data_IF_198238122788
#
_entry.id   IF_198238122788
#
_cell.length_a   1.000
_cell.length_b   1.000
_cell.length_c   1.000
_cell.angle_alpha   90.00
_cell.angle_beta   90.00
_cell.angle_gamma   90.00
#
_symmetry.space_group_name_H-M   'P 1'
#
loop_
_entity.id
_entity.type
_entity.pdbx_description
1 polymer ?
#
# COMPACT_ATOMS: atom_id res chain seq x y z
N UNK A 1 -10.69 -8.12 -10.79
CA UNK A 1 -11.25 -7.33 -9.82
C UNK A 1 -12.70 -7.44 -9.47
N UNK A 2 -13.81 -7.61 -10.12
CA UNK A 2 -15.28 -7.79 -9.77
C UNK A 2 -15.12 -9.57 -8.96
N UNK A 3 -14.67 -10.50 -9.36
CA UNK A 3 -14.52 -11.41 -8.37
C UNK A 3 -14.11 -11.58 -7.17
N UNK A 4 -12.89 -10.49 -7.22
CA UNK A 4 -12.31 -10.41 -6.08
C UNK A 4 -13.48 -9.36 -5.03
N UNK A 5 -14.12 -8.66 -5.41
CA UNK A 5 -14.87 -7.61 -4.83
C UNK A 5 -16.15 -8.43 -4.33
N UNK A 6 -16.76 -9.45 -5.25
CA UNK A 6 -18.09 -9.97 -4.82
C UNK A 6 -17.27 -11.50 -3.63
N UNK A 7 -16.02 -11.70 -3.46
CA UNK A 7 -15.77 -12.27 -2.65
C UNK A 7 -15.83 -11.99 -1.59
N UNK A 8 -14.84 -10.85 -1.36
CA UNK A 8 -14.89 -10.21 0.07
C UNK A 8 -16.64 -9.82 0.15
N UNK A 9 -17.29 -9.30 -0.58
CA UNK A 9 -18.55 -8.80 -0.32
C UNK A 9 -19.38 -10.30 0.14
N UNK A 10 -19.33 -11.28 0.22
CA UNK A 10 -19.71 -12.69 0.31
C UNK A 10 -19.39 -13.19 1.44
N UNK A 11 -17.69 -13.11 1.58
CA UNK A 11 -17.12 -13.04 3.23
C UNK A 11 -18.13 -11.98 4.39
N UNK A 12 -18.04 -10.79 3.82
CA UNK A 12 -18.54 -9.47 4.94
C UNK A 12 -20.46 -10.01 5.05
N UNK A 13 -20.73 -10.53 4.45
CA UNK A 13 -22.50 -10.89 4.04
C UNK A 13 -22.27 -11.93 5.25
N UNK A 14 -21.52 -13.02 4.63
CA UNK A 14 -21.69 -13.83 6.38
C UNK A 14 -21.25 -13.58 7.19
N UNK A 15 -19.95 -12.99 7.50
CA UNK A 15 -19.92 -12.64 8.78
C UNK A 15 -20.82 -11.50 9.69
N UNK A 16 -21.83 -10.99 8.81
CA UNK A 16 -22.55 -9.96 9.36
C UNK A 16 -24.08 -10.77 9.37
N UNK A 17 -24.73 -11.79 8.83
CA UNK A 17 -25.36 -12.99 8.85
C UNK A 17 -25.04 -13.67 10.16
N UNK A 18 -23.81 -14.12 10.67
CA UNK A 18 -23.44 -14.66 12.02
C UNK A 18 -23.17 -14.14 13.13
N UNK A 19 -24.17 -12.47 12.96
CA UNK A 19 -23.87 -11.36 14.02
C UNK A 19 -22.89 -10.94 14.21
N UNK A 20 -21.82 -10.79 13.47
CA UNK A 20 -20.76 -10.10 13.64
C UNK A 20 -21.45 -8.47 13.32
N UNK A 21 -20.80 -7.46 13.43
CA UNK A 21 -20.59 -6.44 13.01
C UNK A 21 -19.43 -5.60 12.64
N UNK A 22 -19.33 -5.60 11.51
CA UNK A 22 -18.30 -5.65 10.27
C UNK A 22 -17.82 -4.22 9.08
N UNK A 23 -16.64 -3.55 10.07
CA UNK A 23 -15.89 -2.45 9.52
C UNK A 23 -15.37 -3.31 8.12
N UNK A 24 -15.49 -2.78 7.12
CA UNK A 24 -14.95 -3.22 5.85
C UNK A 24 -14.13 -2.04 5.16
N UNK A 25 -13.52 -1.52 5.24
CA UNK A 25 -12.07 -0.46 4.42
C UNK A 25 -11.43 -1.33 3.06
N UNK A 26 -11.56 -0.49 2.33
CA UNK A 26 -10.80 -0.74 0.69
C UNK A 26 -10.37 0.22 0.46
N UNK A 27 -9.33 0.62 0.18
CA UNK A 27 -8.49 1.70 -0.28
C UNK A 27 -8.96 1.86 -1.77
N UNK A 28 -8.53 3.51 -2.20
CA UNK A 28 -7.90 3.36 -3.78
C UNK A 28 -6.58 3.70 -3.85
N UNK A 29 -5.48 3.38 -4.78
CA UNK A 29 -4.53 3.68 -4.74
C UNK A 29 -4.62 4.63 -6.15
N UNK A 30 -5.00 6.13 -5.79
CA UNK A 30 -5.07 7.05 -6.31
C UNK A 30 -3.98 7.71 -7.08
N UNK A 31 -2.56 7.63 -6.56
CA UNK A 31 -1.63 7.97 -7.22
C UNK A 31 -0.51 6.77 -7.29
N UNK A 32 0.14 6.55 -8.78
CA UNK A 32 0.87 5.51 -8.94
C UNK A 32 1.32 6.10 -10.65
N UNK A 33 2.85 5.32 -10.52
CA UNK A 33 3.07 5.54 -12.18
C UNK A 33 2.30 5.67 -13.22
N UNK A 34 1.48 4.54 -13.09
CA UNK A 34 0.53 4.31 -14.05
C UNK A 34 -0.52 5.16 -14.49
N UNK A 35 -0.98 6.05 -13.34
CA UNK A 35 -1.98 6.83 -12.93
C UNK A 35 -1.05 8.18 -13.64
N UNK A 36 -0.45 8.54 -13.11
CA UNK A 36 0.56 9.60 -13.40
C UNK A 36 1.08 9.55 -15.01
N UNK A 37 1.42 8.66 -15.44
CA UNK A 37 1.66 8.49 -17.06
C UNK A 37 0.55 8.76 -17.92
N UNK A 38 -0.80 8.09 -17.27
CA UNK A 38 -1.75 8.23 -18.38
C UNK A 38 -2.31 9.31 -17.85
N UNK A 39 -2.39 10.70 -16.93
CA UNK A 39 -2.99 11.76 -16.49
C UNK A 39 -2.26 12.41 -17.63
N UNK A 40 -0.44 12.82 -17.68
CA UNK A 40 0.22 13.05 -18.30
C UNK A 40 -0.14 13.34 -20.01
N UNK A 41 -0.01 11.93 -20.35
CA UNK A 41 -0.97 11.76 -22.10
C UNK A 41 -1.78 12.19 -22.17
N UNK A 42 -3.22 12.11 -21.23
CA UNK A 42 -4.02 12.57 -21.20
C UNK A 42 -4.42 14.39 -20.61
N UNK A 43 -3.51 14.56 -20.78
CA UNK A 43 -3.18 16.52 -20.38
C UNK A 43 -4.41 16.97 -19.18
N UNK A 44 -4.72 15.74 -18.19
CA UNK A 44 -5.44 15.61 -16.75
C UNK A 44 -4.78 15.93 -15.84
N UNK A 45 -5.61 16.25 -14.73
CA UNK A 45 -4.80 16.07 -13.29
C UNK A 45 -4.85 14.88 -13.13
N UNK A 46 -4.17 13.98 -11.89
CA UNK A 46 -4.10 12.37 -11.41
C UNK A 46 -5.39 12.61 -10.53
N UNK A 47 -6.13 13.68 -10.17
CA UNK A 47 -7.41 13.91 -9.32
C UNK A 47 -8.53 13.48 -10.37
N UNK A 48 -8.29 14.16 -11.48
CA UNK A 48 -9.46 14.15 -12.45
C UNK A 48 -9.65 12.52 -12.88
N UNK A 49 -8.35 12.37 -13.46
CA UNK A 49 -7.99 10.55 -13.82
C UNK A 49 -8.79 9.62 -13.11
N UNK A 50 -8.40 9.84 -11.74
CA UNK A 50 -8.56 9.10 -10.60
C UNK A 50 -10.07 8.99 -10.55
N UNK A 51 -10.84 10.30 -9.93
CA UNK A 51 -12.30 10.50 -10.07
C UNK A 51 -13.29 9.66 -11.20
N UNK A 52 -12.76 10.43 -12.17
CA UNK A 52 -13.59 9.05 -13.65
C UNK A 52 -13.61 7.35 -12.89
N UNK A 53 -12.40 7.12 -12.84
CA UNK A 53 -12.01 5.46 -12.70
C UNK A 53 -12.74 5.38 -11.30
N UNK A 54 -12.33 5.86 -10.42
CA UNK A 54 -13.32 5.37 -8.80
C UNK A 54 -14.92 5.84 -9.34
N UNK A 55 -15.37 6.49 -9.86
CA UNK A 55 -16.73 6.60 -10.14
C UNK A 55 -17.28 5.38 -10.56
N UNK A 56 -16.81 5.19 -12.04
CA UNK A 56 -17.15 3.77 -12.61
C UNK A 56 -17.01 2.32 -12.53
N UNK A 57 -15.66 2.35 -11.28
CA UNK A 57 -15.82 1.23 -10.42
C UNK A 57 -16.45 1.09 -9.80
N UNK A 58 -17.47 2.18 -8.61
CA UNK A 58 -18.28 2.17 -7.83
C UNK A 58 -19.29 1.95 -8.69
N UNK A 59 -19.74 2.45 -10.06
CA UNK A 59 -21.09 1.95 -10.95
C UNK A 59 -21.09 0.62 -10.82
N UNK A 60 -19.89 -0.10 -11.37
CA UNK A 60 -20.31 -1.13 -11.99
C UNK A 60 -20.30 -2.25 -10.73
N UNK A 61 -19.43 -2.07 -9.23
CA UNK A 61 -20.00 -2.83 -8.33
C UNK A 61 -21.01 -2.83 -7.57
N UNK A 62 -21.63 -1.43 -7.63
CA UNK A 62 -23.25 -1.19 -7.56
C UNK A 62 -24.19 -1.92 -8.16
N UNK A 63 -23.97 -2.21 -9.91
CA UNK A 63 -24.55 -3.04 -10.60
C UNK A 63 -24.74 -4.14 -10.28
N UNK A 64 -23.13 -5.24 -9.70
CA UNK A 64 -22.79 -6.42 -9.22
C UNK A 64 -23.53 -6.72 -8.12
N UNK A 65 -24.21 -5.66 -7.43
CA UNK A 65 -24.65 -5.73 -5.64
C UNK A 65 -24.07 -5.91 -4.62
N UNK A 66 -22.53 -5.26 -4.81
CA UNK A 66 -21.41 -5.17 -3.86
C UNK A 66 -22.36 -4.28 -2.93
N UNK A 67 -21.44 -4.87 -1.60
CA UNK A 67 -22.51 -3.57 -0.73
C UNK A 67 -21.16 -2.91 -0.88
N UNK A 68 -21.34 -1.69 -0.52
CA UNK A 68 -20.25 -0.20 -0.13
C UNK A 68 -19.75 -0.44 0.88
N UNK A 69 -18.09 -0.46 0.97
CA UNK A 69 -17.53 -0.30 2.14
C UNK A 69 -18.15 0.44 3.22
N UNK A 70 -17.45 0.60 4.39
CA UNK A 70 -17.55 1.40 5.50
C UNK A 70 -16.61 2.70 5.18
N UNK A 71 -15.14 2.21 5.13
CA UNK A 71 -14.60 3.34 4.22
C UNK A 71 -13.93 3.13 3.27
N UNK A 72 -13.68 3.78 2.16
CA UNK A 72 -12.94 4.32 1.02
C UNK A 72 -11.94 5.26 1.06
N UNK A 73 -10.49 4.99 2.08
CA UNK A 73 -9.76 6.07 1.83
C UNK A 73 -9.24 6.33 0.34
N UNK A 74 -8.74 7.17 0.26
CA UNK A 74 -7.41 7.53 -1.00
C UNK A 74 -6.02 7.51 -0.94
N UNK A 75 -5.11 6.73 -1.45
CA UNK A 75 -3.80 7.13 -0.85
C UNK A 75 -3.59 8.86 -1.31
N UNK A 76 -4.13 9.76 -2.30
CA UNK A 76 -3.56 10.68 -2.49
C UNK A 76 -3.63 11.81 -0.75
N UNK A 77 -4.89 11.31 -0.14
CA UNK A 77 -5.51 11.88 1.31
C UNK A 77 -4.72 11.52 2.19
N UNK A 78 -3.74 10.75 2.18
CA UNK A 78 -3.25 9.97 3.59
C UNK A 78 -1.55 10.02 3.45
N UNK A 79 -0.72 10.85 2.32
CA UNK A 79 0.63 11.39 2.19
C UNK A 79 1.46 11.60 3.51
N UNK A 80 0.05 12.33 4.56
CA UNK A 80 1.38 12.51 5.80
C UNK A 80 1.09 11.50 7.16
N UNK A 81 0.48 10.40 6.35
CA UNK A 81 0.74 9.16 7.52
C UNK A 81 1.56 8.52 6.52
N UNK A 82 2.10 8.24 5.52
CA UNK A 82 3.09 7.92 4.74
C UNK A 82 4.10 8.18 5.18
N UNK A 83 4.26 9.83 5.23
CA UNK A 83 5.60 10.42 5.89
C UNK A 83 5.94 9.96 6.86
N UNK A 84 5.07 10.02 7.76
CA UNK A 84 5.58 10.25 9.17
C UNK A 84 5.24 8.17 9.42
N UNK A 85 4.93 7.35 8.86
CA UNK A 85 5.41 6.38 9.15
C UNK A 85 7.02 5.74 8.37
N UNK A 86 7.40 6.48 7.62
CA UNK A 86 8.58 6.50 7.37
C UNK A 86 9.64 6.87 7.90
N UNK A 87 8.94 8.35 8.27
CA UNK A 87 9.79 8.55 9.51
C UNK A 87 10.42 8.34 10.77
N UNK A 88 9.23 7.34 11.45
CA UNK A 88 9.40 6.02 12.46
C UNK A 88 10.22 5.26 11.63
N UNK A 89 10.20 4.87 10.66
CA UNK A 89 11.27 3.52 10.21
C UNK A 89 12.46 3.96 9.86
N UNK A 90 13.00 5.48 9.79
CA UNK A 90 14.12 6.04 9.63
C UNK A 90 14.69 6.29 11.11
N UNK A 91 13.80 6.81 12.06
CA UNK A 91 14.14 7.01 13.54
C UNK A 91 14.47 5.39 14.15
N UNK A 92 14.13 4.44 13.74
CA UNK A 92 14.53 3.19 14.65
C UNK A 92 15.81 2.50 13.35
N UNK A 93 15.91 3.41 12.62
CA UNK A 93 17.54 2.81 11.49
C UNK A 93 16.94 1.22 10.62
N UNK A 94 15.52 0.94 10.12
CA UNK A 94 14.90 0.25 9.34
C UNK A 94 15.24 0.26 8.29
N UNK A 95 14.60 1.71 7.73
CA UNK A 95 15.13 2.44 6.41
C UNK A 95 16.05 3.09 6.35
N UNK A 96 16.35 3.29 5.45
CA UNK A 96 17.63 3.96 5.15
C UNK A 96 17.68 4.60 3.59
N UNK A 97 18.49 5.82 3.09
CA UNK A 97 18.47 6.56 2.38
C UNK A 97 19.71 6.27 1.48
N UNK A 98 19.26 6.21 -0.32
CA UNK A 98 20.28 6.32 -0.71
C UNK A 98 20.83 7.45 -1.61
N UNK A 99 22.15 7.16 -2.32
CA UNK A 99 22.52 8.49 -3.07
C UNK A 99 21.21 9.25 -4.23
N UNK A 100 20.62 9.06 -4.30
CA UNK A 100 19.11 9.24 -5.51
C UNK A 100 18.32 10.18 -4.51
N UNK A 101 18.23 9.56 -2.97
CA UNK A 101 17.28 10.17 -2.71
C UNK A 101 16.13 9.58 -2.08
N UNK A 102 16.33 8.27 -3.04
CA UNK A 102 15.30 7.25 -2.32
C UNK A 102 15.30 6.65 -1.00
N UNK A 103 13.89 6.50 -0.05
CA UNK A 103 14.32 5.36 0.63
C UNK A 103 14.01 4.51 1.04
N UNK A 104 14.28 3.27 1.36
CA UNK A 104 14.44 1.76 1.24
C UNK A 104 13.82 1.34 2.23
N UNK A 105 13.24 0.18 3.04
CA UNK A 105 13.30 -0.44 4.18
C UNK A 105 14.34 -1.84 3.81
N UNK A 106 15.24 -1.85 4.55
CA UNK A 106 16.05 -2.92 5.07
C UNK A 106 15.19 -4.07 5.63
N UNK A 107 14.61 -5.16 4.89
CA UNK A 107 13.91 -6.11 5.19
C UNK A 107 14.81 -7.26 5.90
N UNK A 108 15.96 -7.28 6.58
CA UNK A 108 16.94 -7.78 7.49
C UNK A 108 16.49 -7.90 9.13
N UNK A 109 16.05 -6.31 9.21
CA UNK A 109 15.24 -5.98 10.29
C UNK A 109 13.97 -6.19 10.79
N UNK A 110 13.20 -7.32 9.94
CA UNK A 110 12.03 -7.72 9.68
C UNK A 110 12.65 -9.37 10.28
N UNK A 111 12.44 -10.34 11.58
CA UNK A 111 13.01 -11.29 12.00
C UNK A 111 11.65 -12.43 11.16
N UNK A 112 10.17 -11.29 10.59
CA UNK A 112 9.31 -12.78 10.32
C UNK A 112 9.21 -12.05 8.84
N UNK A 113 10.06 -11.69 8.16
CA UNK A 113 9.95 -11.09 6.65
C UNK A 113 9.87 -12.56 5.82
N UNK A 114 8.96 -12.78 5.00
CA UNK A 114 8.75 -14.12 4.48
C UNK A 114 7.80 -14.76 5.22
N UNK A 115 7.61 -15.20 6.25
CA UNK A 115 6.36 -15.93 6.97
C UNK A 115 5.14 -16.05 5.94
N UNK A 116 4.75 -14.81 5.65
CA UNK A 116 3.25 -14.70 5.33
C UNK A 116 2.76 -15.81 3.72
N UNK A 117 4.30 -15.10 2.90
CA UNK A 117 4.55 -16.15 1.82
C UNK A 117 5.12 -17.40 1.75
N UNK A 118 5.36 -17.37 2.51
CA UNK A 118 6.29 -18.96 2.86
C UNK A 118 7.33 -19.50 1.93
N UNK A 119 8.08 -18.73 2.36
CA UNK A 119 9.62 -18.91 1.61
C UNK A 119 9.46 -19.75 0.13
N UNK A 120 8.90 -19.00 -0.57
CA UNK A 120 9.15 -19.36 -1.87
C UNK A 120 10.40 -18.89 -2.66
N UNK A 121 11.46 -19.36 -2.11
CA UNK A 121 12.63 -19.08 -2.41
C UNK A 121 13.23 -18.89 -3.79
N UNK A 122 12.05 -19.28 -4.52
CA UNK A 122 12.25 -19.54 -5.91
C UNK A 122 11.42 -18.64 -6.82
N UNK A 123 10.76 -17.56 -5.96
CA UNK A 123 9.68 -16.06 -6.54
C UNK A 123 10.79 -14.99 -7.19
N UNK A 124 11.74 -15.32 -8.05
CA UNK A 124 12.98 -14.37 -8.79
C UNK A 124 12.34 -13.47 -8.58
N UNK A 125 13.19 -12.70 -7.01
CA UNK A 125 13.80 -11.00 -6.97
C UNK A 125 13.46 -10.69 -8.47
N UNK A 126 13.82 -11.32 -9.62
CA UNK A 126 14.87 -10.99 -11.00
C UNK A 126 13.64 -10.25 -11.75
N UNK A 127 12.47 -9.25 -11.48
CA UNK A 127 11.58 -8.37 -11.97
C UNK A 127 11.86 -6.70 -11.64
N UNK A 128 12.78 -6.55 -10.67
CA UNK A 128 13.07 -5.35 -10.45
C UNK A 128 14.47 -4.93 -10.94
N UNK A 129 14.57 -3.45 -11.38
CA UNK A 129 16.02 -3.22 -11.90
C UNK A 129 17.14 -3.34 -10.61
N UNK A 130 17.78 -3.67 -10.69
CA UNK A 130 19.44 -3.84 -9.53
C UNK A 130 19.48 -2.37 -9.45
N UNK A 131 19.07 -1.95 -8.44
CA UNK A 131 19.33 -1.00 -7.62
C UNK A 131 20.85 -1.01 -6.79
N UNK A 132 21.86 -0.88 -7.12
CA UNK A 132 23.39 -1.58 -6.80
C UNK A 132 23.51 -1.09 -5.34
N UNK A 133 22.76 0.52 -4.66
CA UNK A 133 22.85 1.04 -3.34
C UNK A 133 22.07 -0.18 -2.58
N UNK A 134 21.35 -0.47 -2.94
CA UNK A 134 20.41 -1.84 -1.75
C UNK A 134 21.10 -2.28 -1.19
N UNK A 135 21.05 -2.43 0.30
CA UNK A 135 21.47 -3.43 1.10
C UNK A 135 21.64 -5.30 0.77
N UNK A 136 20.13 -5.50 0.68
CA UNK A 136 19.90 -6.98 0.03
C UNK A 136 18.83 -6.35 -1.50
N UNK A 137 18.35 -7.22 -1.91
CA UNK A 137 17.73 -7.69 -3.16
C UNK A 137 16.09 -7.38 -2.67
N UNK A 138 16.09 -7.97 -1.69
CA UNK A 138 14.29 -7.74 -1.40
C UNK A 138 13.96 -6.62 -0.62
N UNK A 139 14.88 -5.80 -0.27
CA UNK A 139 14.48 -4.61 0.14
C UNK A 139 13.37 -3.65 -1.04
N UNK A 140 12.63 -2.60 -0.19
CA UNK A 140 12.05 -2.05 -1.20
C UNK A 140 11.59 -0.46 -0.76
N UNK A 141 11.11 0.09 -1.93
CA UNK A 141 11.22 1.52 -1.63
C UNK A 141 9.75 1.75 -0.75
N UNK A 142 10.50 2.69 0.19
CA UNK A 142 9.08 3.32 0.88
C UNK A 142 8.57 4.84 -0.06
N UNK A 143 9.56 5.40 -0.01
CA UNK A 143 9.81 6.78 -0.83
C UNK A 143 10.46 7.10 -2.36
N UNK A 144 9.60 7.51 -3.07
CA UNK A 144 10.85 7.66 -4.65
C UNK A 144 10.94 9.28 -4.71
N UNK A 145 12.41 8.96 -4.76
CA UNK A 145 12.66 10.73 -4.82
C UNK A 145 12.39 11.69 -6.07
N UNK A 146 11.83 12.87 -6.15
CA UNK A 146 11.57 13.42 -7.39
C UNK A 146 12.59 13.26 -8.52
N UNK A 147 12.41 12.92 -10.11
CA UNK A 147 13.46 12.90 -10.50
C UNK A 147 13.20 14.08 -12.04
N UNK A 148 12.68 14.93 -11.42
CA UNK A 148 12.60 16.30 -12.27
C UNK A 148 11.42 16.51 -13.00
N UNK A 149 11.20 17.16 -14.35
CA UNK A 149 9.96 17.87 -15.12
C UNK A 149 9.37 16.32 -15.64
N UNK A 150 9.35 15.47 -15.64
CA UNK A 150 8.51 14.49 -16.05
C UNK A 150 8.36 13.39 -15.21
N UNK A 151 8.35 13.82 -13.51
CA UNK A 151 7.99 12.92 -12.44
C UNK A 151 6.77 14.11 -11.93
N UNK A 152 6.33 12.98 -11.24
CA UNK A 152 5.20 13.74 -10.26
C UNK A 152 5.64 13.77 -8.55
N UNK A 153 5.88 14.61 -7.94
CA UNK A 153 6.58 14.53 -6.77
C UNK A 153 5.75 15.53 -5.58
N UNK A 154 5.34 15.27 -4.05
CA UNK A 154 4.65 16.03 -3.41
C UNK A 154 5.81 16.23 -2.33
N UNK A 155 5.00 17.63 -2.12
CA UNK A 155 6.65 18.19 -0.79
C UNK A 155 6.55 17.30 0.73
N UNK A 156 7.29 17.39 1.11
CA UNK A 156 7.99 16.23 2.31
C UNK A 156 8.84 16.78 3.45
N UNK A 157 9.11 16.55 4.20
CA UNK A 157 10.45 16.43 5.22
C UNK A 157 11.42 15.26 4.70
N UNK A 158 10.68 14.74 4.33
CA UNK A 158 11.57 13.54 3.49
C UNK A 158 12.16 14.05 2.16
N UNK A 159 12.01 15.57 1.56
CA UNK A 159 12.13 15.40 0.30
C UNK A 159 10.91 15.26 -0.69
N UNK A 160 11.17 16.08 -1.73
CA UNK A 160 9.89 16.35 -2.50
C UNK A 160 10.31 14.81 -3.40
N UNK A 161 9.24 13.98 -3.56
CA UNK A 161 8.98 12.75 -3.48
C UNK A 161 7.73 11.98 -3.80
N UNK A 162 7.22 10.67 -3.71
CA UNK A 162 6.31 10.44 -3.78
C UNK A 162 6.41 8.57 -3.03
N UNK A 163 5.06 8.04 -2.53
CA UNK A 163 4.99 6.69 -1.41
C UNK A 163 5.53 5.73 -2.59
N UNK A 164 6.27 4.53 -2.14
CA UNK A 164 6.51 3.28 -2.70
C UNK A 164 4.84 2.49 -2.52
N UNK A 165 4.28 1.78 -3.55
CA UNK A 165 3.06 1.01 -3.57
C UNK A 165 2.76 0.41 -2.15
N UNK A 166 3.50 -0.45 -1.04
CA UNK A 166 3.45 -0.85 -0.12
C UNK A 166 2.64 -0.36 0.75
N UNK A 167 3.70 1.13 0.70
CA UNK A 167 3.48 1.90 2.64
C UNK A 167 2.09 2.41 2.34
N UNK A 168 1.44 2.76 1.43
CA UNK A 168 -0.20 3.08 0.60
C UNK A 168 -0.96 2.21 2.02
N UNK A 169 -1.08 0.93 1.74
CA UNK A 169 -1.82 -0.11 2.33
C UNK A 169 -1.80 0.11 3.89
N UNK A 170 -0.20 -0.34 4.22
CA UNK A 170 0.23 -0.45 5.90
C UNK A 170 0.08 1.07 6.51
N UNK A 171 -0.38 2.54 5.77
CA UNK A 171 -0.66 3.70 7.14
C UNK A 171 -2.16 4.18 6.90
N UNK A 172 -2.87 3.51 5.60
CA UNK A 172 -4.33 3.51 5.59
C UNK A 172 -4.51 2.92 6.66
N UNK A 173 -3.76 1.71 6.66
CA UNK A 173 -4.72 0.73 7.96
C UNK A 173 -4.60 1.33 9.22
N UNK A 174 -3.69 1.80 9.60
CA UNK A 174 -2.93 2.48 11.18
C UNK A 174 -3.80 3.10 11.35
N UNK A 175 -3.93 4.51 10.01
CA UNK A 175 -4.84 5.74 10.10
C UNK A 175 -6.10 5.17 10.33
N UNK A 176 -6.83 4.27 10.26
CA UNK A 176 -8.37 4.08 9.59
C UNK A 176 -8.97 3.39 10.70
N UNK A 177 -8.04 1.76 10.65
CA UNK A 177 -8.57 0.87 10.93
C UNK A 177 -8.26 0.46 12.43
N UNK A 178 -6.83 0.62 12.69
CA UNK A 178 -5.49 -0.11 13.32
C UNK A 178 -6.51 -0.35 14.82
N UNK A 179 -6.37 -1.52 15.27
CA UNK A 179 -6.46 -2.08 16.95
C UNK A 179 -4.95 -1.64 17.14
N UNK A 180 -5.03 -0.78 18.61
CA UNK A 180 -3.52 -0.63 18.72
C UNK A 180 -3.56 -1.50 20.20
N UNK A 181 -4.31 -2.10 20.81
CA UNK A 181 -4.19 -2.81 22.26
C UNK A 181 -4.76 -4.16 21.76
N UNK A 182 -4.44 -4.88 20.89
CA UNK A 182 -4.32 -6.06 20.31
C UNK A 182 -2.72 -6.48 19.70
N UNK A 183 -2.43 -7.64 19.55
CA UNK A 183 -1.34 -8.47 19.01
C UNK A 183 -0.97 -8.05 17.66
N UNK A 184 -2.60 -7.79 16.78
CA UNK A 184 -2.74 -7.73 15.51
C UNK A 184 -3.21 -6.00 15.71
N UNK A 185 -3.21 -5.59 13.84
CA UNK A 185 -3.71 -4.15 13.65
C UNK A 185 -5.44 -4.40 13.47
N UNK A 186 -5.49 -5.58 12.88
CA UNK A 186 -6.86 -5.85 12.07
C UNK A 186 -6.93 -7.09 11.94
N UNK A 187 -8.64 -7.70 11.77
CA UNK A 187 -8.75 -9.02 12.19
C UNK A 187 -8.92 -9.77 10.74
N UNK A 188 -8.86 -8.91 9.50
CA UNK A 188 -8.39 -9.82 8.56
C UNK A 188 -7.99 -8.71 7.21
N UNK A 189 -7.06 -9.06 6.60
CA UNK A 189 -6.03 -8.19 5.56
C UNK A 189 -6.47 -9.57 4.59
N UNK A 190 -6.70 -8.90 3.13
CA UNK A 190 -7.49 -9.98 1.91
C UNK A 190 -7.19 -8.97 0.86
N UNK A 191 -7.25 -9.44 -0.41
CA UNK A 191 -6.56 -9.14 -1.54
C UNK A 191 -6.50 -10.27 -2.31
N UNK A 192 -6.40 -10.33 -3.47
CA UNK A 192 -5.88 -10.86 -4.72
C UNK A 192 -5.03 -11.67 -4.56
N UNK A 193 -4.52 -13.28 -5.09
CA UNK A 193 -3.54 -14.04 -5.30
C UNK A 193 -2.59 -13.52 -4.86
N UNK A 194 -2.33 -12.71 -6.30
CA UNK A 194 -1.06 -12.26 -6.44
C UNK A 194 -0.39 -11.39 -5.92
N UNK A 195 -1.25 -10.60 -5.00
CA UNK A 195 -1.17 -9.39 -3.72
C UNK A 195 -0.06 -10.11 -2.63
N UNK A 196 -0.46 -11.27 -2.47
CA UNK A 196 0.72 -12.31 -1.24
C UNK A 196 2.04 -11.79 -1.03
N UNK A 197 2.53 -11.86 -2.27
CA UNK A 197 3.82 -11.11 -2.17
C UNK A 197 3.86 -10.52 -3.86
N UNK A 198 4.97 -9.36 -3.64
CA UNK A 198 5.44 -8.43 -2.67
C UNK A 198 4.57 -8.15 -1.78
N UNK A 199 3.56 -7.70 -1.98
CA UNK A 199 2.76 -6.65 -1.36
C UNK A 199 2.42 -6.86 -0.20
N UNK A 200 1.54 -8.05 0.70
CA UNK A 200 1.21 -8.05 1.40
C UNK A 200 2.36 -8.65 2.53
N UNK A 201 3.21 -9.09 1.91
CA UNK A 201 4.66 -9.31 2.52
C UNK A 201 5.16 -8.32 3.43
N UNK A 202 4.83 -7.06 2.40
CA UNK A 202 6.03 -5.56 2.60
C UNK A 202 4.81 -5.19 3.85
N UNK A 203 3.82 -5.08 3.13
CA UNK A 203 2.75 -4.59 4.69
C UNK A 203 3.38 -4.61 5.02
N UNK A 204 2.61 -6.37 6.18
CA UNK A 204 3.72 -6.76 6.84
C UNK A 204 4.34 -6.29 7.99
N UNK A 205 5.44 -6.20 6.81
CA UNK A 205 6.92 -6.12 6.92
C UNK A 205 6.90 -4.62 7.74
N UNK A 206 6.35 -3.73 6.86
CA UNK A 206 6.53 -2.18 7.50
C UNK A 206 5.34 -2.01 8.86
N UNK A 207 4.35 -2.82 8.80
CA UNK A 207 3.67 -2.58 10.12
C UNK A 207 4.44 -3.50 11.72
N UNK A 208 5.02 -4.77 11.18
CA UNK A 208 6.45 -5.03 12.11
C UNK A 208 6.88 -3.91 12.76
N UNK A 209 7.81 -3.92 11.76
CA UNK A 209 8.57 -2.76 12.16
C UNK A 209 8.42 -1.52 12.56
N UNK A 210 7.25 -0.72 11.98
CA UNK A 210 6.97 0.87 12.30
C UNK A 210 6.18 0.70 13.70
N UNK A 211 5.53 -0.42 14.21
CA UNK A 211 4.67 -0.33 15.52
C UNK A 211 5.10 -1.43 16.37
N UNK A 212 5.77 -2.50 15.69
CA UNK A 212 6.02 -3.61 17.04
C UNK A 212 4.66 -4.83 17.02
N UNK A 213 3.75 -5.13 16.61
CA UNK A 213 2.52 -5.59 16.30
C UNK A 213 3.13 -6.76 15.29
#
# INVERSE_FOLDING_TARGET
>A
HARSAIAFDLLRRTLELSGYEVVLVRNFTDIDDKIINKALKENKSIQELSSIYIESYTRDLNALNVKKPSLEPKASEYLDAMVGMIETLLEKNIAYQISNGDIYLDTSKDKDYGSLSVHNSSIEFGRIGLVQEKRLEQDFVLWKSYKGDNDVGFDSPLGKGRPGWHIECSSMIFKTLALTDTPYQIDIHAGGTDLLFPHHENEACQTRCAFGV
#
